data_IF_247940442176
#
_entry.id   IF_247940442176
#
_cell.length_a   1.000
_cell.length_b   1.000
_cell.length_c   1.000
_cell.angle_alpha   90.00
_cell.angle_beta   90.00
_cell.angle_gamma   90.00
#
_symmetry.space_group_name_H-M   'P 1'
#
loop_
_entity.id
_entity.type
_entity.pdbx_description
1 polymer ?
#
# COMPACT_ATOMS: atom_id res chain seq x y z
N UNK A 1 -7.28 20.56 15.44
CA UNK A 1 -8.78 19.68 15.26
C UNK A 1 -7.96 18.39 14.80
N UNK A 2 -8.15 17.53 15.53
CA UNK A 2 -7.61 15.94 15.08
C UNK A 2 -8.57 15.39 13.96
N UNK A 3 -7.66 15.31 12.89
CA UNK A 3 -8.10 14.85 11.99
C UNK A 3 -8.56 12.68 12.10
N UNK A 4 -9.34 12.55 12.03
CA UNK A 4 -10.00 11.04 11.78
C UNK A 4 -10.25 10.19 10.43
N UNK A 5 -9.00 9.33 10.34
CA UNK A 5 -9.53 8.72 9.15
C UNK A 5 -9.95 6.65 9.66
N UNK A 6 -11.44 6.57 9.40
CA UNK A 6 -11.77 5.34 9.26
C UNK A 6 -12.36 4.48 8.26
N UNK A 7 -11.36 3.53 8.37
CA UNK A 7 -11.28 2.29 7.60
C UNK A 7 -12.56 1.11 7.79
N UNK A 8 -13.69 1.31 7.08
CA UNK A 8 -14.91 0.70 7.37
C UNK A 8 -15.50 -0.12 6.33
N UNK A 9 -15.89 -1.74 6.27
CA UNK A 9 -16.60 -2.89 5.77
C UNK A 9 -16.97 -2.00 4.00
N UNK A 10 -16.72 -2.11 3.05
CA UNK A 10 -16.99 -1.93 1.48
C UNK A 10 -15.73 -0.50 1.12
N UNK A 11 -16.60 0.53 1.88
CA UNK A 11 -16.16 1.93 1.73
C UNK A 11 -14.80 1.82 2.43
N UNK A 12 -14.54 1.13 3.44
CA UNK A 12 -13.11 1.49 4.10
C UNK A 12 -11.59 0.21 3.17
N UNK A 13 -12.21 -0.33 2.01
CA UNK A 13 -11.74 -0.64 0.89
C UNK A 13 -10.60 -0.24 0.15
N UNK A 14 -11.53 1.15 -0.31
CA UNK A 14 -11.35 1.90 -1.14
C UNK A 14 -10.53 2.90 -0.79
N UNK A 15 -10.78 3.28 0.85
CA UNK A 15 -9.99 4.25 1.30
C UNK A 15 -8.63 3.51 1.78
N UNK A 16 -8.20 2.08 1.93
CA UNK A 16 -7.01 1.96 2.29
C UNK A 16 -6.27 1.42 0.78
N UNK A 17 -6.82 1.17 -0.02
CA UNK A 17 -6.40 0.92 -1.02
C UNK A 17 -6.01 2.43 -1.88
N UNK A 18 -6.69 3.14 -1.90
CA UNK A 18 -6.05 4.51 -1.48
C UNK A 18 -4.88 5.46 -0.89
N UNK A 19 -5.12 4.91 0.16
CA UNK A 19 -3.66 4.91 1.41
C UNK A 19 -2.48 4.74 0.81
N UNK A 20 -2.48 3.19 0.57
CA UNK A 20 -1.54 2.44 -0.24
C UNK A 20 -1.25 2.99 -1.74
N UNK A 21 -2.15 4.07 -2.14
CA UNK A 21 -2.43 4.23 -3.86
C UNK A 21 -1.16 5.49 -3.57
N UNK A 22 -1.71 6.16 -2.32
CA UNK A 22 -0.68 7.65 -2.21
C UNK A 22 0.79 7.25 -1.85
N UNK A 23 0.95 6.23 -1.07
CA UNK A 23 2.54 5.88 -0.91
C UNK A 23 3.17 5.43 -2.45
N UNK A 24 2.41 4.52 -3.36
CA UNK A 24 3.06 4.91 -4.88
C UNK A 24 2.98 6.15 -5.43
N UNK A 25 2.20 7.43 -4.84
CA UNK A 25 2.46 8.64 -5.48
C UNK A 25 4.00 9.53 -5.15
N UNK A 26 4.64 8.90 -3.73
CA UNK A 26 5.75 9.34 -3.27
C UNK A 26 6.98 9.06 -4.48
N UNK A 27 6.62 7.80 -4.55
CA UNK A 27 7.66 7.10 -5.80
C UNK A 27 7.19 7.83 -7.34
N UNK A 28 6.20 8.26 -7.14
CA UNK A 28 5.67 8.33 -8.71
C UNK A 28 5.99 9.47 -9.35
N UNK A 29 6.81 10.31 -10.32
CA UNK A 29 7.12 11.19 -10.25
C UNK A 29 6.18 11.41 -11.97
N UNK A 30 5.31 10.42 -12.21
CA UNK A 30 4.50 10.50 -13.76
C UNK A 30 3.04 10.35 -12.99
N UNK A 31 1.67 11.38 -12.93
CA UNK A 31 0.86 10.88 -12.86
C UNK A 31 -0.04 10.15 -14.44
N UNK A 32 0.23 9.94 -15.38
CA UNK A 32 -0.57 9.17 -16.24
C UNK A 32 -0.41 7.51 -16.34
N UNK A 33 0.77 7.07 -15.13
CA UNK A 33 0.84 5.46 -15.08
C UNK A 33 -0.26 5.32 -14.85
N UNK A 34 -0.03 3.81 -15.25
CA UNK A 34 -1.08 3.06 -14.44
C UNK A 34 -0.30 2.33 -13.49
N UNK A 35 -0.98 1.89 -12.70
CA UNK A 35 -0.31 1.91 -11.80
C UNK A 35 -0.62 0.39 -10.46
N UNK A 36 -0.01 -0.30 -10.38
CA UNK A 36 -0.44 -2.10 -9.66
C UNK A 36 0.06 -1.71 -8.33
N UNK A 37 -1.34 -2.04 -7.76
CA UNK A 37 -0.94 -2.19 -6.37
C UNK A 37 -1.31 -3.45 -5.52
N UNK A 38 -0.62 -4.32 -4.82
CA UNK A 38 -0.87 -5.11 -4.06
C UNK A 38 -0.64 -5.41 -3.13
N UNK A 39 -2.00 -5.83 -2.00
CA UNK A 39 -1.42 -6.34 -0.47
C UNK A 39 -1.96 -7.62 -0.26
N UNK A 40 -0.72 -8.32 0.04
CA UNK A 40 -1.14 -9.86 0.19
C UNK A 40 -1.46 -10.29 1.86
N UNK A 41 -2.60 -10.14 2.29
CA UNK A 41 -3.04 -10.69 3.61
C UNK A 41 -3.08 -12.01 4.03
N UNK A 42 -3.41 -12.68 5.12
CA UNK A 42 -3.49 -13.71 5.55
C UNK A 42 -4.33 -14.34 5.05
N UNK A 43 -5.56 -13.48 5.18
CA UNK A 43 -6.89 -14.41 4.31
C UNK A 43 -7.02 -14.21 3.06
N UNK A 44 -6.92 -13.28 2.78
CA UNK A 44 -6.79 -12.63 1.07
C UNK A 44 -5.76 -11.84 0.46
N UNK A 45 -5.64 -11.95 -0.92
CA UNK A 45 -4.85 -10.40 -1.24
C UNK A 45 -5.44 -10.04 -2.18
N UNK A 46 -5.29 -8.14 -1.88
CA UNK A 46 -6.27 -7.25 -2.59
C UNK A 46 -4.96 -6.81 -3.26
N UNK A 47 -5.92 -6.45 -4.42
CA UNK A 47 -5.07 -5.48 -6.14
C UNK A 47 -6.30 -4.61 -6.17
N UNK A 48 -5.31 -3.35 -6.61
CA UNK A 48 -5.88 -2.40 -6.97
C UNK A 48 -5.08 -2.08 -8.45
N UNK A 49 -6.03 -1.47 -9.44
CA UNK A 49 -4.67 -0.33 -10.82
C UNK A 49 -5.67 0.95 -10.54
N UNK A 50 -4.50 1.68 -10.33
CA UNK A 50 -4.72 3.04 -9.85
C UNK A 50 -3.76 3.94 -11.07
N UNK A 51 -4.67 4.83 -11.40
CA UNK A 51 -4.44 5.64 -13.10
C UNK A 51 -4.91 7.01 -12.29
N UNK A 52 -4.13 7.96 -13.11
CA UNK A 52 -4.99 9.25 -13.27
C UNK A 52 -5.23 9.73 -11.67
N UNK A 53 -4.55 9.41 -10.59
CA UNK A 53 -5.10 9.84 -9.40
C UNK A 53 -6.51 9.35 -8.54
N UNK A 54 -7.01 8.07 -9.05
CA UNK A 54 -7.97 7.52 -8.56
C UNK A 54 -7.55 6.13 -8.71
N UNK A 55 -8.31 4.90 -8.19
CA UNK A 55 -8.60 3.58 -8.50
C UNK A 55 -9.47 3.43 -9.54
N UNK A 56 -9.25 2.85 -10.95
CA UNK A 56 -10.21 2.47 -11.52
C UNK A 56 -10.60 0.85 -11.45
N UNK A 57 -9.94 0.04 -10.77
CA UNK A 57 -10.82 -1.02 -10.59
C UNK A 57 -9.98 -1.63 -9.18
N UNK A 58 -11.11 -2.25 -8.70
CA UNK A 58 -10.16 -3.32 -7.47
C UNK A 58 -10.49 -4.83 -7.43
N UNK A 59 -9.94 -5.50 -6.92
CA UNK A 59 -10.24 -6.85 -6.65
C UNK A 59 -9.59 -7.35 -5.40
N UNK A 60 -10.19 -9.05 -4.92
CA UNK A 60 -9.40 -9.62 -3.98
C UNK A 60 -9.85 -11.14 -4.51
N UNK A 61 -8.92 -11.72 -4.05
CA UNK A 61 -8.23 -12.97 -4.73
C UNK A 61 -8.28 -13.91 -3.40
N UNK A 62 -8.90 -14.89 -3.34
CA UNK A 62 -8.44 -16.52 -2.22
C UNK A 62 -7.04 -16.78 -2.26
N UNK A 63 -7.00 -16.68 -3.91
CA UNK A 63 -5.68 -17.67 -4.23
C UNK A 63 -5.18 -16.95 -5.21
N UNK A 64 -3.37 -16.25 -4.59
CA UNK A 64 -3.14 -15.30 -5.69
C UNK A 64 -1.49 -15.61 -6.09
N UNK A 65 -1.16 -15.12 -7.15
CA UNK A 65 0.12 -15.76 -7.35
C UNK A 65 0.44 -15.57 -8.70
N UNK A 66 1.47 -15.49 -9.18
CA UNK A 66 1.93 -15.21 -10.72
C UNK A 66 1.00 -15.23 -11.78
N UNK A 67 -0.23 -16.25 -11.91
CA UNK A 67 -0.91 -16.99 -12.88
C UNK A 67 -1.94 -15.02 -12.94
N UNK A 68 -2.33 -14.67 -12.05
CA UNK A 68 -3.58 -13.86 -11.68
C UNK A 68 -2.95 -12.82 -11.67
N UNK A 69 -1.39 -12.38 -11.42
CA UNK A 69 -0.97 -11.03 -12.24
C UNK A 69 -1.34 -10.96 -13.47
N UNK A 70 -0.48 -12.33 -14.26
CA UNK A 70 -0.13 -12.38 -15.81
C UNK A 70 -1.36 -11.57 -16.17
N UNK A 71 -2.67 -12.23 -15.59
CA UNK A 71 -4.08 -11.75 -16.90
C UNK A 71 -4.43 -11.23 -15.98
N UNK A 72 -3.64 -9.77 -15.14
CA UNK A 72 -3.92 -8.35 -15.23
C UNK A 72 -3.24 -7.65 -16.38
N UNK A 73 -1.66 -8.47 -16.51
CA UNK A 73 -0.93 -7.36 -17.18
C UNK A 73 -1.56 -7.70 -18.59
N UNK A 74 -1.98 -8.37 -18.64
CA UNK A 74 -2.94 -8.92 -19.94
C UNK A 74 -3.79 -7.72 -20.37
N UNK A 75 -4.74 -7.28 -19.29
CA UNK A 75 -5.48 -6.25 -19.24
C UNK A 75 -5.23 -4.63 -19.30
N UNK A 76 -4.01 -4.57 -18.43
CA UNK A 76 -3.77 -3.27 -17.41
C UNK A 76 -2.40 -3.10 -18.47
N UNK A 77 -1.43 -1.89 -18.91
CA UNK A 77 -0.61 -1.17 -19.53
C UNK A 77 0.31 -1.04 -18.14
N UNK A 78 0.39 -1.89 -17.09
CA UNK A 78 0.93 -1.38 -15.86
C UNK A 78 3.08 -1.00 -16.24
N UNK A 79 3.00 0.59 -15.55
CA UNK A 79 4.55 0.44 -15.78
C UNK A 79 5.06 0.68 -14.36
N UNK A 80 4.18 0.71 -13.01
CA UNK A 80 4.89 0.53 -11.40
C UNK A 80 3.83 -0.24 -10.82
N UNK A 81 4.55 -0.47 -9.90
CA UNK A 81 3.62 -1.40 -8.67
C UNK A 81 4.41 -1.38 -7.58
N UNK A 82 3.98 -1.84 -6.50
CA UNK A 82 3.97 -1.90 -5.30
C UNK A 82 3.24 -3.44 -4.63
N UNK A 83 4.63 -4.10 -3.96
CA UNK A 83 4.00 -5.08 -3.56
C UNK A 83 4.09 -4.86 -1.61
N UNK A 84 2.94 -5.31 -0.91
CA UNK A 84 2.93 -5.15 0.53
C UNK A 84 2.13 -6.65 0.77
N UNK A 85 3.21 -7.35 2.05
CA UNK A 85 2.55 -8.56 2.28
C UNK A 85 2.89 -8.74 3.98
N UNK A 86 1.88 -9.27 4.25
CA UNK A 86 2.39 -10.40 5.65
C UNK A 86 2.50 -11.38 5.99
N UNK A 87 2.23 -12.28 4.85
CA UNK A 87 2.91 -13.65 4.72
C UNK A 87 4.21 -13.84 3.72
N UNK A 88 4.54 -14.70 4.50
CA UNK A 88 5.52 -15.48 3.59
C UNK A 88 5.76 -15.22 1.79
N UNK A 89 6.60 -14.89 1.22
CA UNK A 89 6.14 -14.00 -0.31
C UNK A 89 7.03 -15.59 -1.11
N UNK A 90 6.23 -15.23 -2.23
CA UNK A 90 6.91 -16.08 -3.45
C UNK A 90 7.88 -15.66 -4.00
N UNK A 91 8.59 -16.12 -3.77
CA UNK A 91 10.13 -15.60 -4.90
C UNK A 91 9.77 -15.40 -5.89
N UNK A 92 8.72 -16.12 -6.68
CA UNK A 92 8.46 -16.31 -8.21
C UNK A 92 7.55 -14.83 -8.67
N UNK A 93 6.59 -15.27 -7.98
CA UNK A 93 5.79 -13.63 -8.08
C UNK A 93 6.92 -12.08 -7.60
N UNK A 94 7.57 -12.35 -6.90
CA UNK A 94 8.74 -11.03 -6.84
C UNK A 94 9.51 -11.08 -8.15
N UNK A 95 10.16 -11.86 -8.99
CA UNK A 95 10.92 -12.44 -9.83
C UNK A 95 9.78 -11.67 -11.24
N UNK A 96 8.76 -11.84 -11.27
CA UNK A 96 8.10 -11.97 -12.26
C UNK A 96 7.69 -10.12 -12.33
N UNK A 97 7.46 -9.81 -10.76
CA UNK A 97 6.74 -8.20 -10.83
C UNK A 97 8.09 -7.27 -11.28
N UNK A 98 9.45 -7.90 -10.89
CA UNK A 98 10.62 -6.69 -10.98
C UNK A 98 10.65 -7.38 -12.57
N UNK A 99 10.75 -8.00 -13.05
CA UNK A 99 10.79 -7.96 -14.63
C UNK A 99 10.19 -7.72 -15.78
N UNK A 100 8.68 -7.24 -15.15
CA UNK A 100 7.31 -6.53 -15.66
C UNK A 100 7.94 -5.04 -15.71
N UNK A 101 7.63 -5.10 -14.27
CA UNK A 101 7.37 -3.35 -13.83
C UNK A 101 8.95 -2.56 -14.78
N UNK A 102 8.46 -1.32 -14.92
CA UNK A 102 9.94 -0.56 -14.93
C UNK A 102 10.14 0.43 -13.58
N UNK A 103 9.43 -0.18 -12.58
CA UNK A 103 9.45 0.33 -11.24
C UNK A 103 8.66 -0.31 -10.38
N UNK A 104 9.33 -1.23 -9.60
CA UNK A 104 8.65 -2.15 -8.43
C UNK A 104 8.93 -1.80 -7.14
N UNK A 105 8.15 -1.47 -6.17
CA UNK A 105 8.41 -1.41 -4.99
C UNK A 105 8.12 -3.20 -4.08
N UNK A 106 8.91 -3.65 -3.43
CA UNK A 106 8.39 -4.20 -2.44
C UNK A 106 8.88 -3.84 -1.21
N UNK A 107 7.83 -3.64 -0.30
CA UNK A 107 7.54 -3.30 0.83
C UNK A 107 7.86 -3.87 1.91
N UNK A 108 9.39 -3.70 2.17
CA UNK A 108 10.34 -4.53 3.48
C UNK A 108 10.90 -3.14 4.37
N UNK A 109 11.82 -3.80 5.29
CA UNK A 109 12.25 -2.76 5.72
C UNK A 109 13.73 -2.05 5.43
N UNK A 110 14.19 -2.19 4.25
CA UNK A 110 15.13 -1.24 3.82
C UNK A 110 14.10 -0.27 2.81
N UNK A 111 13.19 -0.16 2.65
CA UNK A 111 12.55 0.87 1.93
C UNK A 111 12.64 1.92 2.49
N UNK A 112 13.16 3.05 2.08
CA UNK A 112 13.11 4.15 2.42
C UNK A 112 11.71 5.23 2.45
N UNK A 113 11.44 5.41 4.02
CA UNK A 113 9.94 5.93 4.16
C UNK A 113 10.21 7.15 4.18
N UNK A 114 8.92 8.30 3.94
CA UNK A 114 9.24 9.87 4.09
C UNK A 114 8.71 10.06 5.52
N UNK A 115 8.98 8.86 6.09
CA UNK A 115 8.34 9.49 8.16
C UNK A 115 9.33 8.63 8.72
N UNK A 116 9.86 9.12 9.87
CA UNK A 116 10.27 8.46 11.33
C UNK A 116 9.81 7.31 11.81
N UNK A 117 9.50 6.48 11.51
CA UNK A 117 9.37 5.20 12.55
C UNK A 117 9.72 5.32 13.88
N UNK A 118 9.02 5.66 14.89
CA UNK A 118 9.29 5.35 16.19
C UNK A 118 8.53 4.54 16.90
N UNK A 119 8.85 2.70 16.88
CA UNK A 119 8.02 1.96 17.10
C UNK A 119 9.41 1.03 17.57
N UNK A 120 8.69 0.09 18.88
CA UNK A 120 9.56 -0.35 19.82
C UNK A 120 10.28 -1.32 19.19
N UNK A 121 10.07 -2.23 18.13
CA UNK A 121 10.35 -2.88 17.52
C UNK A 121 10.14 -2.67 16.11
N UNK A 122 10.60 -1.92 15.42
CA UNK A 122 10.78 -1.38 13.80
C UNK A 122 10.42 -2.86 13.11
N UNK A 123 11.13 -3.53 13.01
CA UNK A 123 11.68 -4.97 12.34
C UNK A 123 10.09 -5.98 12.07
N UNK A 124 9.43 -5.79 13.44
CA UNK A 124 7.97 -6.58 13.01
C UNK A 124 6.62 -5.66 13.02
N UNK A 125 7.18 -4.72 12.91
CA UNK A 125 6.00 -3.61 12.64
C UNK A 125 5.31 -4.03 11.49
N UNK A 126 3.65 -4.64 11.30
CA UNK A 126 3.34 -4.70 9.91
C UNK A 126 3.41 -3.86 8.63
N UNK A 127 3.94 -4.43 7.53
CA UNK A 127 3.75 -3.53 6.62
C UNK A 127 2.38 -2.68 5.86
N UNK A 128 1.45 -3.31 6.40
CA UNK A 128 0.26 -2.55 6.23
C UNK A 128 -0.13 -1.50 6.91
N UNK A 129 0.38 -1.53 8.10
CA UNK A 129 0.54 -0.54 8.85
C UNK A 129 1.57 0.55 8.46
N UNK A 130 2.62 0.42 7.96
CA UNK A 130 3.55 1.11 7.67
C UNK A 130 2.99 2.12 6.36
N UNK A 131 2.30 0.96 5.25
CA UNK A 131 1.70 2.07 4.47
C UNK A 131 0.42 3.00 4.38
N UNK A 132 -0.46 2.39 5.38
CA UNK A 132 -1.63 3.09 5.68
C UNK A 132 -1.13 4.30 6.57
N UNK A 133 0.15 4.78 7.17
CA UNK A 133 0.64 5.75 7.77
C UNK A 133 1.24 6.48 7.05
N UNK A 134 1.89 6.12 5.84
CA UNK A 134 2.50 6.93 5.10
C UNK A 134 1.63 7.53 3.70
N UNK A 135 0.85 6.62 3.49
CA UNK A 135 -0.74 7.07 2.98
C UNK A 135 -1.57 8.23 3.42
N UNK A 136 -1.56 7.96 5.07
CA UNK A 136 -2.37 9.02 5.76
C UNK A 136 -1.64 10.58 5.56
N UNK A 137 0.00 10.68 5.75
CA UNK A 137 0.38 11.80 5.96
C UNK A 137 0.47 12.51 4.40
N UNK A 138 0.89 11.41 3.44
CA UNK A 138 0.50 12.03 1.98
C UNK A 138 -0.57 12.93 1.82
N UNK A 139 -1.60 12.10 2.27
CA UNK A 139 -3.15 13.03 2.11
C UNK A 139 -3.48 13.73 3.28
N UNK A 140 -2.47 14.10 4.15
CA UNK A 140 -2.66 14.78 5.16
C UNK A 140 -1.37 15.55 5.61
N UNK A 141 -0.13 16.19 4.60
CA UNK A 141 0.97 16.46 5.39
C UNK A 141 0.80 17.61 6.41
N UNK A 142 2.11 17.45 7.11
CA UNK A 142 2.08 18.24 9.02
C UNK A 142 1.12 18.21 9.37
N UNK A 143 0.23 17.43 9.79
CA UNK A 143 -0.75 17.12 10.95
C UNK A 143 -0.46 15.94 11.93
N UNK A 144 -1.11 16.48 12.73
CA UNK A 144 -1.34 15.29 13.98
C UNK A 144 -2.29 14.24 13.37
N UNK A 145 -1.74 12.77 13.11
CA UNK A 145 -3.31 12.51 12.65
C UNK A 145 -3.09 10.95 13.45
N UNK A 146 -4.34 10.45 13.38
CA UNK A 146 -4.77 8.65 14.29
C UNK A 146 -5.55 8.27 12.98
N UNK A 147 -4.49 7.03 12.86
CA UNK A 147 -4.66 6.40 11.69
C UNK A 147 -5.47 5.31 12.44
N UNK A 148 -6.58 4.39 11.83
CA UNK A 148 -7.49 3.07 12.54
C UNK A 148 -7.81 2.53 11.56
N UNK A 149 -6.94 0.67 11.41
CA UNK A 149 -7.20 0.08 10.50
C UNK A 149 -8.37 -0.82 11.34
N UNK A 150 -9.47 -0.75 10.94
CA UNK A 150 -10.76 -1.87 11.42
C UNK A 150 -10.69 -3.15 10.65
N UNK A 151 -9.48 -4.50 10.42
CA UNK A 151 -10.03 -4.92 9.81
C UNK A 151 -10.37 -6.89 10.66
N UNK A 152 -9.49 -7.31 10.26
CA UNK A 152 -9.23 -9.00 10.93
C UNK A 152 -9.13 -8.64 12.70
N UNK A 153 -8.51 -7.78 12.60
CA UNK A 153 -7.81 -7.04 13.77
C UNK A 153 -8.08 -5.51 13.78
N UNK A 154 -8.29 -4.39 14.97
CA UNK A 154 -8.14 -3.40 14.89
C UNK A 154 -6.83 -2.46 15.12
N UNK A 155 -6.15 -1.94 14.43
CA UNK A 155 -4.96 -1.56 14.68
C UNK A 155 -4.91 0.05 14.89
N UNK A 156 -4.43 1.07 15.55
CA UNK A 156 -4.47 2.17 15.77
C UNK A 156 -2.36 3.02 15.62
N UNK A 157 -2.45 3.86 14.62
CA UNK A 157 -0.96 4.44 14.24
C UNK A 157 -1.26 5.59 14.73
N UNK A 158 -0.29 6.62 15.41
CA UNK A 158 -0.41 8.23 15.24
C UNK A 158 0.68 8.79 14.81
N UNK A 159 0.49 9.68 13.97
CA UNK A 159 1.61 10.37 13.59
C UNK A 159 1.89 11.89 13.82
N UNK A 160 2.54 12.01 14.75
CA UNK A 160 3.25 13.53 15.31
C UNK A 160 3.72 14.20 13.75
N UNK A 161 3.37 15.27 13.63
CA UNK A 161 4.16 16.72 12.73
C UNK A 161 5.10 16.85 13.33
N UNK A 162 5.66 17.01 14.44
CA UNK A 162 6.60 17.55 15.15
C UNK A 162 7.86 16.75 14.99
N UNK A 163 7.54 15.23 14.92
CA UNK A 163 9.20 14.80 14.46
C UNK A 163 9.25 14.24 13.15
N UNK A 164 9.15 15.48 12.72
CA UNK A 164 9.33 15.46 10.98
C UNK A 164 10.75 16.78 11.05
N UNK A 165 11.45 17.38 11.72
CA UNK A 165 12.53 17.85 11.60
C UNK A 165 13.85 17.24 11.58
#
# INVERSE_FOLDING_TARGET
>A
MRSFLFKKNFRGYAMFLRVISSFLFFFAENIREVNLIIEQGNTSSKVAVYKNGHIEASFVYKQFGVSVVAALFEKYAFTQGILSTVIDTDDELIAYLKNKLQRFVFLDEHVALPIKVEYGTPKTLGKDRLAAVVGANYLRPGKNLLVIDAGTAITYEVIDCLLYT
#
